data_IF_844854461133
#
_entry.id   IF_844854461133
#
_cell.length_a   1.000
_cell.length_b   1.000
_cell.length_c   1.000
_cell.angle_alpha   90.00
_cell.angle_beta   90.00
_cell.angle_gamma   90.00
#
_symmetry.space_group_name_H-M   'P 1'
#
loop_
_entity.id
_entity.type
_entity.pdbx_description
1 polymer ?
#
# COMPACT_ATOMS: atom_id res chain seq x y z
N UNK A 1 12.12 33.83 20.89
CA UNK A 1 12.36 32.62 19.94
C UNK A 1 10.74 32.22 20.56
N UNK A 2 9.91 31.50 19.88
CA UNK A 2 8.84 31.26 19.52
C UNK A 2 7.59 32.02 18.69
N UNK A 3 7.99 31.74 17.43
CA UNK A 3 6.76 31.79 17.00
C UNK A 3 6.01 30.61 16.18
N UNK A 4 4.69 30.73 16.55
CA UNK A 4 3.91 29.84 16.23
C UNK A 4 3.44 29.01 15.16
N UNK A 5 3.67 27.58 15.11
CA UNK A 5 3.30 27.39 13.71
C UNK A 5 1.48 27.16 13.30
N UNK A 6 1.19 27.84 13.13
CA UNK A 6 -0.49 28.02 13.03
C UNK A 6 -1.20 28.37 11.54
N UNK A 7 -0.60 28.21 10.77
CA UNK A 7 -1.06 28.60 9.87
C UNK A 7 -0.94 27.45 8.29
N UNK A 8 -1.61 26.38 8.62
CA UNK A 8 -2.10 25.34 7.49
C UNK A 8 -3.34 24.42 7.63
N UNK A 9 -4.57 25.31 7.80
CA UNK A 9 -5.34 24.67 8.04
C UNK A 9 -6.72 25.71 7.44
N UNK A 10 -6.39 25.81 5.76
CA UNK A 10 -7.83 26.56 5.45
C UNK A 10 -8.51 25.18 4.61
N UNK A 11 -9.45 25.32 4.89
CA UNK A 11 -10.38 24.01 4.45
C UNK A 11 -11.23 24.38 3.02
N UNK A 12 -11.31 24.39 1.90
CA UNK A 12 -11.21 24.60 0.83
C UNK A 12 -12.98 24.01 0.89
N UNK A 13 -14.42 24.87 0.64
CA UNK A 13 -15.43 24.51 0.17
C UNK A 13 -15.42 24.38 -0.97
N UNK A 14 -15.97 23.20 -1.69
CA UNK A 14 -15.37 23.37 -3.32
C UNK A 14 -16.54 24.38 -4.27
N UNK A 15 -16.45 24.77 -5.05
CA UNK A 15 -16.92 24.86 -6.28
C UNK A 15 -15.72 25.24 -7.68
N UNK A 16 -15.02 25.92 -7.04
CA UNK A 16 -13.90 26.55 -8.38
C UNK A 16 -13.09 25.25 -8.20
N UNK A 17 -12.92 24.71 -9.18
CA UNK A 17 -11.56 23.51 -9.25
C UNK A 17 -10.65 24.06 -10.32
N UNK A 18 -9.82 25.00 -10.20
CA UNK A 18 -8.92 25.61 -11.48
C UNK A 18 -8.14 25.06 -11.72
N UNK A 19 -7.41 24.64 -12.67
CA UNK A 19 -6.24 24.14 -13.00
C UNK A 19 -4.90 24.94 -13.03
N UNK A 20 -5.34 25.99 -12.89
CA UNK A 20 -4.62 27.24 -12.15
C UNK A 20 -4.05 27.10 -10.70
N UNK A 21 -4.99 26.41 -10.10
CA UNK A 21 -4.47 26.39 -8.07
C UNK A 21 -3.60 25.04 -8.27
N UNK A 22 -3.88 24.01 -9.37
CA UNK A 22 -2.69 22.83 -8.55
C UNK A 22 -0.74 23.48 -9.77
N UNK A 23 -1.50 24.06 -10.71
CA UNK A 23 -0.35 24.50 -11.33
C UNK A 23 0.72 25.50 -10.42
N UNK A 24 -0.29 26.14 -9.67
CA UNK A 24 0.20 27.15 -8.65
C UNK A 24 1.22 26.12 -7.60
N UNK A 25 0.77 24.99 -7.00
CA UNK A 25 0.83 24.23 -6.43
C UNK A 25 2.34 23.42 -6.80
N UNK A 26 2.47 22.83 -7.84
CA UNK A 26 3.22 22.50 -8.52
C UNK A 26 4.37 22.89 -8.78
N UNK A 27 4.30 24.55 -9.52
CA UNK A 27 5.35 25.17 -9.46
C UNK A 27 6.20 25.89 -8.03
N UNK A 28 5.24 25.61 -7.11
CA UNK A 28 5.95 25.86 -5.54
C UNK A 28 6.66 25.06 -5.43
N UNK A 29 5.97 23.67 -5.14
CA UNK A 29 6.73 22.17 -5.29
C UNK A 29 8.21 22.25 -5.93
N UNK A 30 7.98 22.33 -6.95
CA UNK A 30 9.11 22.54 -8.36
C UNK A 30 10.32 23.79 -7.70
N UNK A 31 9.98 24.70 -7.52
CA UNK A 31 10.85 26.02 -7.28
C UNK A 31 11.36 25.34 -5.89
N UNK A 32 10.63 24.87 -4.79
CA UNK A 32 11.41 24.72 -3.49
C UNK A 32 11.91 23.51 -3.41
N UNK A 33 12.03 22.08 -4.09
CA UNK A 33 12.27 21.08 -4.00
C UNK A 33 13.35 20.77 -4.80
N UNK A 34 12.76 21.04 -6.22
CA UNK A 34 13.31 20.59 -7.65
C UNK A 34 14.14 21.55 -8.04
N UNK A 35 14.06 22.86 -8.18
CA UNK A 35 14.91 24.07 -8.42
C UNK A 35 14.47 23.98 -9.61
N UNK A 36 13.52 24.02 -9.48
CA UNK A 36 12.66 24.17 -11.59
C UNK A 36 13.32 23.19 -12.49
N UNK A 37 13.73 21.96 -11.95
CA UNK A 37 13.99 21.02 -13.05
C UNK A 37 12.90 20.12 -13.63
N UNK A 38 11.62 20.10 -12.69
CA UNK A 38 10.30 19.66 -13.35
C UNK A 38 9.65 20.32 -14.36
N UNK A 39 9.50 19.34 -15.42
CA UNK A 39 8.97 19.98 -16.75
C UNK A 39 7.36 19.09 -16.99
N UNK A 40 7.03 19.18 -16.07
CA UNK A 40 5.35 18.40 -15.84
C UNK A 40 4.07 19.11 -16.04
N UNK A 41 3.10 19.09 -16.82
CA UNK A 41 1.84 19.17 -16.53
C UNK A 41 1.10 18.78 -15.20
N UNK A 42 0.09 19.39 -15.20
CA UNK A 42 -0.84 18.58 -13.69
C UNK A 42 -1.89 19.04 -14.30
N UNK A 43 -3.08 18.10 -14.32
CA UNK A 43 -4.67 18.50 -13.77
C UNK A 43 -5.28 17.51 -13.20
N UNK A 44 -6.55 17.91 -13.15
CA UNK A 44 -7.62 16.92 -12.53
C UNK A 44 -7.84 15.90 -13.47
N UNK A 45 -7.51 14.59 -13.20
CA UNK A 45 -7.92 13.38 -14.10
C UNK A 45 -8.03 12.14 -13.13
N UNK A 46 -8.91 11.24 -13.42
CA UNK A 46 -8.44 9.97 -12.75
C UNK A 46 -7.62 9.38 -13.65
N UNK A 47 -5.98 8.68 -12.27
CA UNK A 47 -5.05 8.60 -12.89
C UNK A 47 -5.10 6.67 -14.01
N UNK A 48 -4.96 6.67 -14.49
CA UNK A 48 -4.98 5.43 -15.52
C UNK A 48 -4.21 4.07 -14.76
N UNK A 49 -5.02 3.03 -14.69
CA UNK A 49 -4.75 1.71 -14.19
C UNK A 49 -4.96 1.87 -12.84
N UNK A 50 -4.34 0.79 -11.89
CA UNK A 50 -4.92 0.34 -10.73
C UNK A 50 -3.89 -0.33 -10.14
N UNK A 51 -3.83 -0.12 -8.83
CA UNK A 51 -3.13 -1.16 -7.80
C UNK A 51 -3.36 -1.66 -7.29
N UNK A 52 -2.89 -2.93 -6.98
CA UNK A 52 -3.27 -4.04 -6.11
C UNK A 52 -3.19 -3.49 -5.03
N UNK A 53 -3.78 -3.30 -3.97
CA UNK A 53 -3.90 -3.35 -2.36
C UNK A 53 -4.47 -4.69 -1.50
N UNK A 54 -3.08 -4.63 -0.39
CA UNK A 54 -3.77 -5.59 0.65
C UNK A 54 -4.36 -5.27 1.29
N UNK A 55 -5.85 -5.84 2.03
CA UNK A 55 -6.41 -5.73 2.86
C UNK A 55 -7.07 -6.79 3.46
N UNK A 56 -6.03 -7.64 3.60
CA UNK A 56 -5.97 -8.73 3.95
C UNK A 56 -5.77 -8.97 5.76
N UNK A 57 -5.51 -9.94 6.20
CA UNK A 57 -5.04 -9.67 7.73
C UNK A 57 -3.40 -10.93 7.09
N UNK A 58 -2.18 -9.80 7.80
CA UNK A 58 -1.09 -10.21 7.88
C UNK A 58 -1.08 -11.72 8.97
N UNK A 59 -0.35 -12.48 8.19
CA UNK A 59 0.21 -13.68 8.53
C UNK A 59 1.30 -13.88 9.63
N UNK A 60 1.39 -14.62 10.25
CA UNK A 60 2.66 -14.83 11.52
C UNK A 60 3.85 -15.32 10.47
N UNK A 61 4.52 -15.23 10.68
CA UNK A 61 6.26 -16.48 10.61
C UNK A 61 6.93 -16.93 11.60
N UNK A 62 6.86 -18.15 11.51
CA UNK A 62 6.94 -19.10 12.60
C UNK A 62 8.94 -19.28 12.05
N UNK A 63 9.76 -19.01 13.03
CA UNK A 63 11.12 -18.59 13.00
C UNK A 63 12.29 -19.50 13.65
N UNK A 64 13.08 -20.07 13.87
CA UNK A 64 13.78 -20.77 14.85
C UNK A 64 14.10 -19.81 15.85
N UNK A 65 13.04 -20.49 17.24
CA UNK A 65 12.89 -19.78 18.71
C UNK A 65 11.79 -19.48 18.78
N UNK A 66 11.14 -19.65 17.51
CA UNK A 66 9.41 -19.35 17.92
C UNK A 66 8.73 -20.41 18.91
N UNK A 67 7.61 -20.35 20.25
CA UNK A 67 7.59 -21.26 20.55
C UNK A 67 6.71 -22.36 19.78
N UNK A 68 6.00 -22.12 18.51
CA UNK A 68 5.32 -23.31 17.22
C UNK A 68 6.39 -23.79 16.88
N UNK A 69 7.84 -23.11 16.64
CA UNK A 69 8.60 -23.58 15.76
C UNK A 69 8.62 -25.48 15.80
N UNK A 70 8.67 -25.92 17.16
CA UNK A 70 8.96 -27.30 16.72
C UNK A 70 7.49 -27.69 16.44
N UNK A 71 6.20 -27.14 16.73
CA UNK A 71 4.68 -27.66 16.27
C UNK A 71 5.10 -27.79 14.25
N UNK A 72 5.63 -26.80 13.95
CA UNK A 72 5.63 -26.66 12.75
C UNK A 72 6.84 -27.67 11.84
N UNK A 73 7.45 -27.82 12.69
CA UNK A 73 8.59 -29.16 12.77
C UNK A 73 8.37 -30.33 12.48
N UNK A 74 7.66 -30.48 13.58
CA UNK A 74 7.01 -31.92 13.94
C UNK A 74 5.73 -32.25 12.90
N UNK A 75 4.58 -31.11 12.30
CA UNK A 75 4.19 -30.94 11.32
C UNK A 75 4.49 -31.36 9.66
N UNK A 76 5.61 -30.61 9.48
CA UNK A 76 6.22 -31.33 8.89
C UNK A 76 7.03 -32.61 8.18
N UNK A 77 7.96 -32.86 9.18
CA UNK A 77 8.03 -34.37 9.57
C UNK A 77 6.62 -35.39 9.14
N UNK A 78 5.64 -35.17 9.85
CA UNK A 78 4.79 -36.00 9.30
C UNK A 78 4.33 -35.94 8.31
N UNK A 79 3.78 -34.99 7.46
CA UNK A 79 3.39 -34.81 6.16
C UNK A 79 4.77 -35.63 5.24
N UNK A 80 5.80 -35.48 5.48
CA UNK A 80 7.03 -36.19 4.78
C UNK A 80 6.65 -37.85 4.68
N UNK A 81 6.36 -38.06 6.17
CA UNK A 81 5.94 -38.99 6.19
C UNK A 81 4.64 -39.98 5.91
N UNK A 82 3.67 -39.31 5.09
CA UNK A 82 2.77 -39.83 4.35
C UNK A 82 1.76 -39.74 5.96
N UNK A 83 2.06 -39.66 7.10
CA UNK A 83 1.34 -39.27 8.27
C UNK A 83 0.31 -38.32 8.59
N UNK A 84 -0.55 -37.70 7.34
CA UNK A 84 -1.78 -36.92 7.52
C UNK A 84 -2.36 -36.96 9.21
N UNK A 85 -2.42 -38.04 9.55
CA UNK A 85 -3.69 -37.60 11.10
C UNK A 85 -2.46 -37.14 12.04
N UNK A 86 -1.09 -37.60 12.04
CA UNK A 86 -0.43 -37.40 12.70
C UNK A 86 0.06 -35.14 12.67
N UNK A 87 -0.32 -34.72 11.46
CA UNK A 87 0.56 -33.40 11.13
C UNK A 87 -0.86 -32.31 11.39
N UNK A 88 -2.00 -32.79 11.54
CA UNK A 88 -3.13 -32.42 11.87
C UNK A 88 -3.48 -31.58 13.31
N UNK A 89 -2.51 -31.99 14.21
CA UNK A 89 -2.72 -31.16 15.83
C UNK A 89 -1.64 -30.21 15.44
N UNK A 90 -0.46 -30.47 14.97
CA UNK A 90 0.67 -29.67 15.27
C UNK A 90 0.44 -28.39 14.10
N UNK A 91 -0.11 -28.92 12.94
CA UNK A 91 -1.00 -27.64 11.98
C UNK A 91 -1.61 -26.58 12.58
N UNK A 92 -3.13 -27.48 13.38
CA UNK A 92 -4.01 -26.57 13.73
C UNK A 92 -3.54 -25.31 14.81
N UNK A 93 -2.28 -25.69 15.62
CA UNK A 93 -1.62 -24.85 16.67
C UNK A 93 -0.95 -24.00 15.68
N UNK A 94 -0.19 -23.90 15.00
CA UNK A 94 0.44 -23.23 13.93
C UNK A 94 -0.82 -22.53 12.94
N UNK A 95 -2.01 -22.75 12.85
CA UNK A 95 -3.20 -22.18 12.18
C UNK A 95 -3.94 -21.33 13.12
N UNK A 96 -4.26 -21.73 13.57
CA UNK A 96 -4.87 -20.93 15.30
C UNK A 96 -4.10 -20.11 15.63
N UNK A 97 -2.70 -19.74 15.27
CA UNK A 97 -2.15 -18.86 15.51
C UNK A 97 -1.18 -17.81 14.27
N UNK A 98 -2.63 -17.96 13.41
CA UNK A 98 -2.26 -17.09 12.17
C UNK A 98 -1.75 -17.59 11.48
N UNK A 99 -0.71 -18.51 11.06
CA UNK A 99 -0.06 -19.01 10.60
C UNK A 99 -0.29 -19.55 9.05
N UNK A 100 -0.36 -18.54 7.19
CA UNK A 100 -0.82 -18.45 6.26
C UNK A 100 -0.64 -20.38 5.78
N UNK A 101 0.89 -20.80 5.68
CA UNK A 101 1.01 -21.98 5.38
C UNK A 101 0.46 -23.18 5.96
N UNK A 102 -0.15 -23.44 7.50
CA UNK A 102 -0.86 -23.95 7.91
C UNK A 102 -2.40 -24.54 7.55
N UNK A 103 -2.55 -22.93 7.31
CA UNK A 103 -4.01 -22.64 6.82
C UNK A 103 -4.53 -23.54 5.60
N UNK A 104 -3.40 -23.21 4.78
CA UNK A 104 -3.68 -23.70 3.46
C UNK A 104 -3.45 -25.42 3.45
N UNK A 105 -2.86 -25.50 4.25
CA UNK A 105 -1.97 -27.45 4.54
C UNK A 105 -3.19 -27.83 4.93
N UNK A 106 -4.11 -27.42 6.19
CA UNK A 106 -5.75 -27.96 6.85
C UNK A 106 -6.37 -27.94 5.74
N UNK A 107 -6.94 -26.93 5.27
CA UNK A 107 -7.46 -27.10 3.93
C UNK A 107 -7.58 -28.10 3.09
N UNK A 108 -6.24 -27.95 2.36
CA UNK A 108 -5.95 -29.07 1.37
C UNK A 108 -6.25 -30.65 1.63
N UNK A 109 -5.70 -30.99 3.44
CA UNK A 109 -6.20 -31.95 4.40
C UNK A 109 -7.53 -32.45 4.26
N UNK A 110 -8.72 -31.49 4.74
CA UNK A 110 -9.78 -31.52 5.16
C UNK A 110 -10.43 -31.86 3.55
N UNK A 111 -9.97 -30.97 2.95
CA UNK A 111 -10.98 -31.26 1.77
C UNK A 111 -10.51 -32.80 1.11
N UNK A 112 -9.49 -33.50 1.03
CA UNK A 112 -9.26 -34.68 0.32
C UNK A 112 -9.86 -35.54 1.15
N UNK A 113 -10.02 -35.15 2.52
CA UNK A 113 -10.84 -36.13 3.76
C UNK A 113 -12.37 -36.32 3.23
N UNK A 114 -12.98 -35.13 2.64
CA UNK A 114 -14.23 -34.71 2.61
C UNK A 114 -15.02 -34.64 3.76
N UNK A 115 -13.84 -33.81 4.78
CA UNK A 115 -14.64 -32.76 5.82
C UNK A 115 -14.60 -31.11 5.84
N UNK A 116 -15.61 -30.64 5.90
CA UNK A 116 -16.47 -29.30 6.16
C UNK A 116 -15.57 -28.56 6.51
N UNK A 117 -14.46 -28.62 7.85
CA UNK A 117 -13.51 -27.62 7.96
C UNK A 117 -12.88 -27.57 6.99
N UNK A 118 -12.91 -28.28 5.96
CA UNK A 118 -11.77 -27.11 4.93
C UNK A 118 -12.14 -25.67 4.71
N UNK A 119 -13.58 -25.48 4.88
CA UNK A 119 -13.98 -24.24 4.50
C UNK A 119 -13.92 -22.94 5.31
N UNK A 120 -13.50 -23.29 6.51
CA UNK A 120 -13.14 -22.37 7.60
C UNK A 120 -11.80 -22.06 7.21
N UNK A 121 -10.91 -23.12 6.74
CA UNK A 121 -9.29 -22.61 6.60
C UNK A 121 -9.23 -22.42 5.44
N UNK A 122 -10.21 -22.43 4.35
CA UNK A 122 -10.06 -21.64 2.96
C UNK A 122 -10.19 -20.46 3.26
N UNK A 123 -11.62 -19.82 3.76
CA UNK A 123 -12.17 -18.46 4.37
C UNK A 123 -10.53 -18.35 5.00
N UNK A 124 -10.06 -18.70 5.81
CA UNK A 124 -9.13 -17.72 6.71
C UNK A 124 -7.64 -17.78 6.06
N UNK A 125 -7.57 -18.53 5.00
CA UNK A 125 -6.48 -18.39 4.30
C UNK A 125 -6.80 -17.45 3.05
N UNK A 126 -7.98 -17.39 2.44
CA UNK A 126 -8.02 -16.14 1.31
C UNK A 126 -8.09 -14.96 2.23
N UNK A 127 -7.85 -14.44 3.91
CA UNK A 127 -7.97 -13.36 4.31
C UNK A 127 -6.59 -12.89 4.00
N UNK A 128 -5.57 -14.17 3.88
CA UNK A 128 -3.87 -13.49 3.82
C UNK A 128 -3.31 -13.33 2.32
N UNK A 129 -4.66 -13.32 1.27
CA UNK A 129 -4.05 -13.09 -0.16
C UNK A 129 -5.16 -11.90 -0.51
N UNK A 130 -6.49 -11.49 0.40
CA UNK A 130 -7.10 -10.55 0.08
C UNK A 130 -6.34 -9.15 -0.63
N UNK A 131 -6.91 -9.05 -1.87
CA UNK A 131 -6.43 -7.64 -2.46
C UNK A 131 -7.77 -7.16 -3.23
N UNK A 132 -7.40 -5.80 -3.53
CA UNK A 132 -8.73 -4.47 -4.25
C UNK A 132 -8.19 -3.93 -5.20
N UNK A 133 -8.36 -4.00 -6.25
CA UNK A 133 -7.84 -2.74 -7.13
C UNK A 133 -8.72 -1.70 -6.83
N UNK A 134 -7.98 -0.59 -6.41
CA UNK A 134 -7.84 0.90 -6.52
C UNK A 134 -7.19 1.77 -7.53
N UNK A 135 -7.59 2.98 -7.89
CA UNK A 135 -7.09 3.67 -8.80
C UNK A 135 -6.32 4.58 -7.59
N UNK A 136 -5.15 5.14 -8.16
CA UNK A 136 -3.87 6.07 -6.95
C UNK A 136 -4.77 7.24 -6.98
N UNK A 137 -4.29 8.20 -6.06
CA UNK A 137 -4.62 8.85 -5.93
C UNK A 137 -4.03 10.37 -6.72
N UNK A 138 -2.36 9.69 -7.40
CA UNK A 138 -2.03 10.68 -8.48
C UNK A 138 -0.96 9.70 -8.93
N UNK A 139 -0.89 10.06 -10.63
CA UNK A 139 0.20 9.66 -11.15
C UNK A 139 0.92 9.98 -12.23
N UNK A 140 2.22 10.14 -12.44
CA UNK A 140 3.08 10.45 -13.69
C UNK A 140 3.22 9.84 -14.80
N UNK A 141 2.60 10.74 -15.78
CA UNK A 141 3.17 10.04 -17.71
C UNK A 141 4.12 10.29 -18.11
N UNK A 142 5.26 9.68 -17.95
CA UNK A 142 6.31 9.85 -18.68
C UNK A 142 6.26 9.88 -20.06
N UNK A 143 5.49 9.64 -20.97
CA UNK A 143 5.06 9.65 -22.11
C UNK A 143 4.80 11.25 -22.46
N UNK A 144 3.90 12.10 -21.89
CA UNK A 144 3.47 13.45 -21.71
C UNK A 144 4.07 14.55 -20.77
N UNK A 145 4.74 13.86 -20.22
CA UNK A 145 5.47 14.38 -18.81
C UNK A 145 4.05 15.56 -17.88
N UNK A 146 3.26 14.60 -17.73
CA UNK A 146 1.60 14.93 -17.30
C UNK A 146 1.21 14.31 -15.69
N UNK A 147 1.21 14.91 -14.57
CA UNK A 147 0.97 14.41 -13.44
C UNK A 147 -0.60 14.63 -13.06
N UNK A 148 -1.57 13.52 -13.29
CA UNK A 148 -2.75 13.61 -13.14
C UNK A 148 -2.92 13.57 -11.07
N UNK A 149 -3.76 14.14 -11.40
CA UNK A 149 -4.27 14.22 -9.71
C UNK A 149 -6.13 13.67 -9.19
N UNK A 150 -6.48 12.62 -8.76
CA UNK A 150 -7.21 12.08 -8.70
C UNK A 150 -8.55 13.14 -8.06
N UNK A 151 -9.73 13.66 -9.18
CA UNK A 151 -10.45 14.48 -8.92
C UNK A 151 -11.34 13.89 -7.62
N UNK A 152 -11.54 13.30 -7.17
CA UNK A 152 -12.26 12.57 -5.95
C UNK A 152 -11.48 13.51 -4.93
N UNK A 153 -10.53 13.71 -4.32
CA UNK A 153 -9.48 14.68 -3.34
C UNK A 153 -10.33 15.71 -2.97
N UNK A 154 -10.44 16.71 -4.09
CA UNK A 154 -11.32 17.85 -4.57
C UNK A 154 -12.81 17.60 -3.67
N UNK A 155 -13.35 16.53 -4.03
CA UNK A 155 -14.30 16.36 -3.40
C UNK A 155 -14.39 16.20 -1.63
N UNK A 156 -13.15 15.51 -1.75
CA UNK A 156 -13.07 15.27 0.23
C UNK A 156 -12.37 16.35 0.46
N UNK A 157 -12.37 17.46 -0.24
CA UNK A 157 -11.96 18.47 0.78
C UNK A 157 -10.21 18.58 1.01
N UNK A 158 -9.37 17.73 0.09
CA UNK A 158 -7.97 17.40 0.07
C UNK A 158 -7.37 18.81 1.14
N UNK A 159 -6.85 18.79 2.48
CA UNK A 159 -5.39 19.86 2.75
C UNK A 159 -4.38 19.88 1.61
N UNK A 160 -4.30 20.84 1.70
CA UNK A 160 -2.91 21.43 0.81
C UNK A 160 -2.07 20.38 0.84
N UNK A 161 -1.67 20.33 2.55
CA UNK A 161 -0.14 19.32 2.52
C UNK A 161 -0.61 18.31 1.71
N UNK A 162 -1.54 17.16 1.31
CA UNK A 162 -1.63 16.17 0.89
C UNK A 162 -1.40 16.38 -0.52
N UNK A 163 -2.03 17.54 -1.56
CA UNK A 163 -1.81 17.42 -2.65
C UNK A 163 -0.27 18.17 -2.50
N UNK A 164 0.28 18.95 -1.85
CA UNK A 164 1.83 19.07 -2.05
C UNK A 164 2.38 17.49 -2.20
N UNK A 165 2.56 16.70 -0.81
CA UNK A 165 2.96 15.57 -0.99
C UNK A 165 2.58 15.05 -2.27
N UNK A 166 1.59 14.61 -2.85
CA UNK A 166 0.92 14.09 -4.20
C UNK A 166 2.35 14.50 -5.00
N UNK A 167 1.91 15.79 -5.22
CA UNK A 167 2.85 16.70 -6.91
C UNK A 167 4.07 16.44 -6.38
N UNK A 168 4.52 16.40 -4.91
CA UNK A 168 6.33 16.03 -4.75
C UNK A 168 6.78 14.22 -5.25
N UNK A 169 5.53 13.41 -4.68
CA UNK A 169 5.72 12.10 -5.42
C UNK A 169 5.88 11.72 -6.95
N UNK A 170 4.89 12.63 -7.45
CA UNK A 170 5.15 12.61 -9.21
C UNK A 170 6.30 12.95 -9.47
N UNK A 171 6.57 14.14 -9.07
CA UNK A 171 7.92 14.83 -9.46
C UNK A 171 9.18 13.95 -9.59
N UNK A 172 9.16 12.76 -8.11
CA UNK A 172 10.53 12.21 -8.12
C UNK A 172 10.24 11.39 -9.01
N UNK A 173 9.37 10.66 -9.87
CA UNK A 173 9.46 10.31 -10.83
C UNK A 173 9.81 10.62 -12.43
N UNK A 174 9.79 12.02 -12.66
CA UNK A 174 10.71 12.38 -13.33
C UNK A 174 12.08 12.53 -13.35
N UNK A 175 12.49 12.64 -12.53
CA UNK A 175 13.90 12.43 -11.96
C UNK A 175 14.41 11.07 -11.61
N UNK A 176 13.88 10.55 -11.26
CA UNK A 176 14.38 9.24 -11.10
C UNK A 176 13.81 8.07 -12.03
N UNK A 177 14.47 7.42 -12.55
CA UNK A 177 13.76 6.12 -13.47
C UNK A 177 13.01 5.16 -12.90
N UNK A 178 12.04 5.10 -13.25
CA UNK A 178 11.18 4.25 -12.71
C UNK A 178 10.81 2.80 -13.87
N UNK A 179 10.41 1.81 -13.51
CA UNK A 179 9.47 0.55 -13.73
C UNK A 179 8.38 -0.08 -13.54
N UNK A 180 7.31 -0.92 -14.61
CA UNK A 180 6.21 -1.04 -13.91
C UNK A 180 6.76 -2.12 -12.68
N UNK A 181 8.12 -3.08 -13.03
CA UNK A 181 8.70 -3.77 -12.24
C UNK A 181 8.90 -3.14 -10.93
N UNK A 182 9.73 -1.90 -11.26
CA UNK A 182 10.41 -1.49 -9.94
C UNK A 182 10.06 -0.29 -9.84
N UNK A 183 8.66 0.24 -9.68
CA UNK A 183 8.30 1.80 -9.24
C UNK A 183 8.79 2.39 -8.17
N UNK A 184 9.64 2.49 -7.36
CA UNK A 184 9.83 2.71 -6.81
C UNK A 184 11.57 2.37 -5.96
N UNK A 185 12.28 2.68 -6.63
CA UNK A 185 13.60 2.31 -6.49
C UNK A 185 14.06 2.68 -5.18
N UNK A 186 15.61 2.27 -4.99
CA UNK A 186 15.93 2.67 -3.60
C UNK A 186 16.65 3.97 -3.96
N UNK A 187 16.76 4.90 -4.87
CA UNK A 187 16.64 6.05 -5.35
C UNK A 187 15.64 7.11 -5.09
N UNK A 188 14.43 6.49 -5.74
CA UNK A 188 13.35 7.33 -5.49
C UNK A 188 12.85 7.25 -4.26
N UNK A 189 12.59 6.25 -3.74
CA UNK A 189 12.43 6.33 -1.94
C UNK A 189 13.75 7.37 -1.05
N UNK A 190 14.91 7.48 -1.57
CA UNK A 190 15.63 8.40 -0.75
C UNK A 190 15.13 9.91 -0.75
N UNK A 191 14.41 10.17 -2.44
CA UNK A 191 13.76 11.56 -2.53
C UNK A 191 12.62 11.27 -1.88
N UNK A 192 11.52 10.36 -1.88
CA UNK A 192 10.26 10.86 -1.46
C UNK A 192 10.15 10.64 0.20
N UNK A 193 11.21 10.62 1.37
CA UNK A 193 11.61 10.20 2.43
C UNK A 193 11.53 11.79 3.06
N UNK A 194 12.27 12.98 2.10
CA UNK A 194 12.53 13.79 2.27
C UNK A 194 10.94 15.00 1.84
N UNK A 195 9.89 14.41 1.61
CA UNK A 195 8.71 15.47 1.24
C UNK A 195 7.96 15.46 2.95
N UNK A 196 8.19 16.77 2.46
CA UNK A 196 7.30 17.68 3.62
C UNK A 196 5.76 17.01 3.98
N UNK A 197 5.48 16.99 5.12
CA UNK A 197 4.24 16.08 5.74
C UNK A 197 4.16 14.99 5.44
N UNK A 198 5.13 14.12 4.71
CA UNK A 198 5.03 12.74 3.89
C UNK A 198 3.90 12.07 5.12
N UNK A 199 4.24 11.87 6.42
CA UNK A 199 3.46 10.54 7.10
C UNK A 199 2.36 11.27 7.40
N UNK A 200 2.07 12.28 7.54
CA UNK A 200 0.60 13.40 7.68
C UNK A 200 -0.46 12.94 6.54
N UNK A 201 0.44 13.41 5.41
CA UNK A 201 -0.52 12.94 3.93
C UNK A 201 -0.83 11.67 3.82
N UNK A 202 0.75 10.77 3.98
CA UNK A 202 0.29 9.21 3.82
C UNK A 202 -1.45 8.45 4.77
N UNK A 203 -1.12 9.03 5.99
CA UNK A 203 -2.20 9.08 7.31
C UNK A 203 -3.92 9.10 6.23
N UNK A 204 -3.31 10.55 5.92
CA UNK A 204 -5.10 11.06 5.82
C UNK A 204 -5.49 10.52 4.14
N UNK A 205 -4.32 9.90 3.41
CA UNK A 205 -5.11 9.16 2.17
C UNK A 205 -5.19 7.94 2.26
N UNK A 206 -4.96 7.02 3.63
CA UNK A 206 -5.24 5.68 3.54
C UNK A 206 -6.84 5.78 4.18
N UNK A 207 -6.63 6.74 5.08
CA UNK A 207 -8.05 7.01 5.51
C UNK A 207 -9.31 6.99 4.70
N UNK A 208 -9.12 7.87 3.82
CA UNK A 208 -9.56 7.90 2.34
C UNK A 208 -10.06 7.08 1.83
N UNK A 209 -8.98 6.10 2.02
CA UNK A 209 -9.25 4.73 1.15
C UNK A 209 -8.28 4.62 0.12
N UNK A 210 -7.73 5.77 0.06
CA UNK A 210 -6.46 5.48 -1.55
C UNK A 210 -5.58 4.91 -1.21
N UNK A 211 -4.95 4.18 -1.96
CA UNK A 211 -3.35 3.11 -2.26
C UNK A 211 -2.20 3.88 -2.06
N UNK A 212 -1.43 4.04 -0.98
CA UNK A 212 -0.13 4.62 -0.44
C UNK A 212 0.88 3.22 -0.60
N UNK A 213 2.42 3.80 -0.52
CA UNK A 213 3.38 3.19 -0.64
C UNK A 213 3.35 2.01 0.30
N UNK A 214 2.35 2.27 2.01
CA UNK A 214 2.17 1.56 2.86
C UNK A 214 1.13 0.74 2.84
N UNK A 215 0.76 0.23 1.88
CA UNK A 215 -0.49 -0.13 1.22
C UNK A 215 -0.72 -1.03 0.15
N UNK A 216 0.26 -1.01 -0.96
CA UNK A 216 0.63 -0.54 -1.79
C UNK A 216 1.30 -2.00 -1.70
N UNK A 217 2.63 -2.66 -1.34
CA UNK A 217 3.21 -3.38 -0.94
C UNK A 217 2.52 -4.52 0.11
N UNK A 218 1.56 -5.64 -0.60
CA UNK A 218 1.91 -6.79 0.82
C UNK A 218 3.14 -7.27 1.40
N UNK A 219 3.01 -7.42 2.59
CA UNK A 219 4.01 -7.93 3.24
C UNK A 219 4.90 -9.00 2.56
#
# INVERSE_FOLDING_TARGET
>A
MRATIQAECDHFAGRDADDPFLFQLLAGVNKRFFHNKIQAEVIWQVPRGTVSLFVGEPGIQIEPGDPLFNQLQQARSCLQQGNLSAALQPLTACADANHPESKLLLCHIYKRQGDERWQRYAREYNRHCATVRAVPAACYYADRSLIAIHPHLQELGAPQFVLKYLLYHECCHQLVPSSDQEPHSAAFLHWEYQAPNRDRALHWLERQGFPTLRTSHGP
#
